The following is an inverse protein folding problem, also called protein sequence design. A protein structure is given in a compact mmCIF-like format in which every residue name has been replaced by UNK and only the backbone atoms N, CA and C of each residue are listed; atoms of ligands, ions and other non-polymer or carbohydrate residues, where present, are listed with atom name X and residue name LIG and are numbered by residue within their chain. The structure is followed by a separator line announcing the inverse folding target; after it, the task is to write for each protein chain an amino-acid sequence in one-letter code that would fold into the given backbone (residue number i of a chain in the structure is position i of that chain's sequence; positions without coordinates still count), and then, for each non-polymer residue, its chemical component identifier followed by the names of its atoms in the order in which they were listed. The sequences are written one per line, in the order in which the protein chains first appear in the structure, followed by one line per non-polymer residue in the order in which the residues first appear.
data_IF_046157178394
#
_entry.id   IF_046157178394
#
_cell.length_a   1.000
_cell.length_b   1.000
_cell.length_c   1.000
_cell.angle_alpha   90.00
_cell.angle_beta   90.00
_cell.angle_gamma   90.00
#
_symmetry.space_group_name_H-M   'P 1'
#
loop_
_entity.id
_entity.type
_entity.pdbx_description
1 polymer ?
#
# COMPACT_ATOMS: atom_id res chain seq x y z
N UNK A 1 10.49 41.71 45.07
CA UNK A 1 9.50 41.02 44.17
C UNK A 1 9.84 39.62 43.13
N UNK A 2 9.65 39.18 43.09
CA UNK A 2 10.10 37.95 42.24
C UNK A 2 9.19 37.84 40.91
N UNK A 3 9.83 37.85 40.14
CA UNK A 3 8.85 37.38 38.54
C UNK A 3 9.06 36.05 38.08
N UNK A 4 8.55 35.28 37.84
CA UNK A 4 8.46 33.96 37.57
C UNK A 4 8.64 32.97 36.04
N UNK A 5 9.24 33.21 35.57
CA UNK A 5 9.21 33.18 34.10
C UNK A 5 8.93 31.25 33.85
N UNK A 6 7.40 31.36 33.54
CA UNK A 6 7.08 29.99 33.20
C UNK A 6 7.46 29.43 32.00
N UNK A 7 8.00 28.53 31.81
CA UNK A 7 8.87 28.12 30.60
C UNK A 7 7.96 26.72 30.32
N UNK A 8 6.65 26.98 29.60
CA UNK A 8 6.07 25.64 29.09
C UNK A 8 6.79 24.82 28.42
N UNK A 9 7.92 23.81 29.29
CA UNK A 9 8.22 22.83 28.65
C UNK A 9 6.88 21.73 28.34
N UNK A 10 6.74 21.25 27.02
CA UNK A 10 6.34 19.73 26.70
C UNK A 10 4.74 19.42 25.13
N UNK A 11 5.89 18.79 24.13
CA UNK A 11 5.03 18.31 23.25
C UNK A 11 5.83 17.26 22.55
N UNK A 12 7.01 17.39 22.30
CA UNK A 12 7.69 16.75 21.36
C UNK A 12 8.52 15.39 22.11
N UNK A 13 8.05 15.05 22.89
CA UNK A 13 8.63 13.32 23.73
C UNK A 13 7.49 12.35 23.36
N UNK A 14 6.26 12.80 22.97
CA UNK A 14 4.98 11.78 22.83
C UNK A 14 5.18 10.48 21.71
N UNK A 15 5.59 11.35 20.62
CA UNK A 15 5.73 11.22 19.30
C UNK A 15 6.57 9.67 18.74
N UNK A 16 7.94 9.85 19.62
CA UNK A 16 8.98 8.78 19.26
C UNK A 16 8.08 7.66 20.15
N UNK A 17 7.95 7.82 21.25
CA UNK A 17 7.22 6.35 21.86
C UNK A 17 6.07 5.75 21.13
N UNK A 18 5.46 6.37 20.78
CA UNK A 18 3.96 5.82 19.75
C UNK A 18 4.65 5.38 18.68
N UNK A 19 5.33 6.59 18.14
CA UNK A 19 5.57 5.30 16.84
C UNK A 19 6.51 3.86 16.76
N UNK A 20 7.01 3.96 18.07
CA UNK A 20 8.05 2.42 18.42
C UNK A 20 6.90 1.56 18.54
N UNK A 21 5.87 1.80 19.35
CA UNK A 21 5.12 0.97 19.56
C UNK A 21 4.41 0.31 18.58
N UNK A 22 3.98 1.13 17.44
CA UNK A 22 2.76 0.11 16.42
C UNK A 22 4.03 0.34 15.33
N UNK A 23 4.95 0.73 15.04
CA UNK A 23 6.15 -0.39 13.93
C UNK A 23 5.78 -1.87 13.94
N UNK A 24 5.22 -2.66 14.88
CA UNK A 24 4.83 -3.76 14.80
C UNK A 24 4.05 -4.35 14.02
N UNK A 25 3.02 -3.43 13.74
CA UNK A 25 1.72 -3.67 12.54
C UNK A 25 2.37 -3.48 11.35
N UNK A 26 3.35 -3.38 10.61
CA UNK A 26 3.66 -3.60 9.20
C UNK A 26 3.21 -2.81 8.79
N UNK A 27 2.20 -1.32 8.44
CA UNK A 27 1.26 -1.09 7.79
C UNK A 27 1.32 0.49 7.95
N UNK A 28 1.82 0.95 6.81
CA UNK A 28 2.01 2.82 7.13
C UNK A 28 0.75 3.26 7.87
N UNK A 29 -0.48 2.81 6.65
CA UNK A 29 -1.82 3.33 6.54
C UNK A 29 -2.47 3.02 8.60
N UNK A 30 -2.36 1.70 9.19
CA UNK A 30 -2.72 1.66 10.29
C UNK A 30 -1.90 2.53 11.51
N UNK A 31 -0.26 2.34 10.97
CA UNK A 31 0.60 3.24 11.80
C UNK A 31 0.29 4.73 12.15
N UNK A 32 -0.36 5.19 10.66
CA UNK A 32 -0.99 6.61 10.41
C UNK A 32 -1.95 6.99 11.20
N UNK A 33 -2.98 5.96 10.80
CA UNK A 33 -4.08 6.19 11.34
C UNK A 33 -3.84 6.10 12.87
N UNK A 34 -3.21 5.49 13.31
CA UNK A 34 -3.12 5.81 15.27
C UNK A 34 -2.07 7.08 15.57
N UNK A 35 -1.00 6.92 15.18
CA UNK A 35 -0.06 8.42 15.66
C UNK A 35 -0.41 9.70 14.70
N UNK A 36 -1.17 9.51 13.61
CA UNK A 36 -1.51 11.26 12.97
C UNK A 36 -2.65 10.85 13.11
N UNK A 37 -3.76 10.33 13.28
CA UNK A 37 -5.16 10.07 13.22
C UNK A 37 -5.78 9.58 14.29
N UNK A 38 -5.98 9.71 15.52
CA UNK A 38 -5.66 8.53 16.93
C UNK A 38 -7.26 9.11 17.49
N UNK A 39 -7.82 10.11 16.83
CA UNK A 39 -9.19 10.15 16.83
C UNK A 39 -10.05 10.28 15.51
N UNK A 40 -10.82 9.47 15.06
CA UNK A 40 -11.17 9.18 13.61
C UNK A 40 -12.92 10.37 13.18
N UNK A 41 -12.37 10.85 14.34
CA UNK A 41 -14.09 12.62 14.04
C UNK A 41 -12.94 13.90 14.01
N UNK A 42 -12.23 14.08 13.41
CA UNK A 42 -11.26 14.71 13.55
C UNK A 42 -10.84 15.37 11.92
N UNK A 43 -10.12 14.45 11.41
CA UNK A 43 -9.99 15.23 10.12
C UNK A 43 -10.66 14.37 8.90
N UNK A 44 -11.87 15.28 8.37
CA UNK A 44 -12.29 14.94 7.20
C UNK A 44 -11.19 14.75 5.81
N UNK A 45 -11.99 14.00 5.31
CA UNK A 45 -11.08 13.23 3.84
C UNK A 45 -10.49 14.51 3.09
N UNK A 46 -10.92 15.89 2.77
CA UNK A 46 -10.19 16.80 2.64
C UNK A 46 -8.97 17.44 3.09
N UNK A 47 -9.08 17.29 4.33
CA UNK A 47 -8.04 17.27 5.06
C UNK A 47 -7.11 16.68 4.97
N UNK A 48 -7.17 15.02 4.78
CA UNK A 48 -6.26 14.35 4.25
C UNK A 48 -5.31 13.84 3.50
N UNK A 49 -6.19 14.62 2.28
CA UNK A 49 -6.04 14.89 0.89
C UNK A 49 -5.11 15.90 0.60
N UNK A 50 -5.23 17.15 1.35
CA UNK A 50 -4.33 18.19 1.87
C UNK A 50 -2.89 18.09 2.05
N UNK A 51 -2.89 17.09 3.07
CA UNK A 51 -1.84 16.26 3.42
C UNK A 51 -1.05 15.87 2.95
N UNK A 52 -1.96 14.53 2.10
CA UNK A 52 -1.35 13.75 1.02
C UNK A 52 -0.54 14.98 -0.25
N UNK A 53 -1.44 15.58 -0.28
CA UNK A 53 -0.73 16.63 -1.47
C UNK A 53 0.69 17.33 -1.68
N UNK A 54 0.47 17.69 0.52
CA UNK A 54 1.88 18.29 0.82
C UNK A 54 2.77 17.43 0.74
N UNK A 55 2.79 16.47 1.38
CA UNK A 55 3.46 15.14 1.29
C UNK A 55 4.27 14.84 0.05
N UNK A 56 3.23 14.59 -1.17
CA UNK A 56 3.59 14.44 -2.14
C UNK A 56 4.74 15.55 -2.90
N UNK A 57 4.52 16.54 -2.80
CA UNK A 57 5.43 17.45 -2.78
C UNK A 57 6.47 17.86 -2.17
N UNK A 58 6.20 17.60 -0.92
CA UNK A 58 7.90 17.45 -0.33
C UNK A 58 8.90 16.41 -0.39
N UNK A 59 8.12 15.18 -0.57
CA UNK A 59 9.25 13.97 -1.20
C UNK A 59 9.59 14.09 -2.53
N UNK A 60 8.87 14.86 -3.21
CA UNK A 60 9.45 15.37 -4.96
C UNK A 60 10.73 16.32 -4.91
N UNK A 61 10.30 17.27 -4.08
CA UNK A 61 11.57 17.68 -3.51
C UNK A 61 13.08 17.47 -2.94
N UNK A 62 12.56 16.28 -1.85
CA UNK A 62 13.51 15.76 -1.48
C UNK A 62 14.39 15.18 -2.30
N UNK A 63 13.98 14.74 -3.32
CA UNK A 63 14.39 13.66 -4.38
C UNK A 63 14.65 13.90 -5.72
N UNK A 64 14.73 15.62 -6.10
CA UNK A 64 14.81 16.80 -7.46
C UNK A 64 13.86 16.01 -8.11
N UNK A 65 12.58 16.14 -7.82
CA UNK A 65 11.46 15.59 -8.53
C UNK A 65 10.84 16.38 -8.79
N UNK A 66 10.51 17.55 -8.43
CA UNK A 66 9.67 18.65 -8.22
C UNK A 66 8.38 18.57 -9.08
N UNK A 67 9.01 18.98 -10.19
CA UNK A 67 7.82 19.19 -11.56
C UNK A 67 6.71 17.58 -11.63
N UNK A 68 7.18 16.87 -11.04
CA UNK A 68 6.36 15.36 -11.40
C UNK A 68 5.62 15.08 -10.05
N UNK A 69 6.09 15.60 -9.21
CA UNK A 69 5.52 15.43 -7.60
C UNK A 69 4.32 16.80 -7.97
N UNK A 70 4.75 18.20 -8.00
CA UNK A 70 3.83 19.19 -8.23
C UNK A 70 2.54 18.29 -9.19
N UNK A 71 2.83 17.97 -9.93
CA UNK A 71 1.70 17.46 -11.46
C UNK A 71 1.10 16.34 -10.98
N UNK A 72 1.44 15.35 -10.29
CA UNK A 72 1.12 14.29 -9.26
C UNK A 72 -0.32 15.00 -8.14
N UNK A 73 0.42 15.59 -7.55
CA UNK A 73 -0.54 16.82 -6.10
C UNK A 73 -1.22 17.29 -6.93
N UNK A 74 -1.41 17.94 -8.05
CA UNK A 74 -2.21 19.03 -8.69
C UNK A 74 -3.39 17.85 -9.28
N UNK A 75 -3.17 16.63 -10.03
CA UNK A 75 -4.37 15.76 -9.94
C UNK A 75 -5.03 15.44 -8.81
N UNK A 76 -4.60 14.83 -7.55
CA UNK A 76 -5.17 14.86 -6.15
C UNK A 76 -5.60 15.70 -5.57
N UNK A 77 -5.15 16.68 -5.90
CA UNK A 77 -5.88 18.16 -5.36
C UNK A 77 -7.00 18.34 -6.07
N UNK A 78 -6.96 18.30 -7.16
CA UNK A 78 -8.26 18.86 -8.43
C UNK A 78 -9.27 18.30 -8.33
N UNK A 79 -9.35 16.60 -7.19
CA UNK A 79 -10.78 16.02 -7.06
C UNK A 79 -10.92 16.08 -5.69
N UNK A 80 -10.22 16.82 -4.56
CA UNK A 80 -10.39 17.19 -3.45
C UNK A 80 -11.90 17.83 -3.17
N UNK A 81 -12.73 18.29 -4.22
CA UNK A 81 -13.63 19.40 -4.53
C UNK A 81 -15.29 18.11 -3.82
N UNK A 82 -14.92 16.62 -4.62
CA UNK A 82 -15.70 15.61 -4.05
C UNK A 82 -16.09 15.53 -2.67
N UNK A 83 -15.18 15.61 -2.03
CA UNK A 83 -15.10 15.59 -0.60
C UNK A 83 -15.96 16.29 -0.23
N UNK A 84 -17.47 16.18 0.17
CA UNK A 84 -18.03 17.19 1.05
C UNK A 84 -17.40 17.39 2.59
N UNK A 85 -17.85 18.50 3.12
CA UNK A 85 -18.01 18.77 4.10
C UNK A 85 -18.14 17.63 5.19
N UNK A 86 -17.21 17.21 6.11
CA UNK A 86 -17.96 15.90 7.02
C UNK A 86 -17.57 14.63 6.85
N UNK A 87 -17.04 14.50 5.59
CA UNK A 87 -17.04 13.13 4.71
C UNK A 87 -16.02 12.34 5.69
N UNK A 88 -16.50 11.03 6.16
CA UNK A 88 -15.75 10.17 7.04
C UNK A 88 -14.96 8.97 5.68
N UNK A 89 -13.80 8.82 6.11
CA UNK A 89 -13.26 8.34 5.30
C UNK A 89 -13.55 6.75 5.03
N UNK A 90 -14.50 6.32 5.29
CA UNK A 90 -15.16 5.29 5.34
C UNK A 90 -16.36 5.55 4.21
N UNK A 91 -16.80 6.80 3.57
CA UNK A 91 -17.11 6.48 2.56
C UNK A 91 -16.52 7.97 1.46
N UNK A 92 -15.64 7.18 1.38
CA UNK A 92 -14.28 8.25 0.42
C UNK A 92 -15.33 8.14 -1.01
N UNK A 93 -15.45 9.30 -1.52
CA UNK A 93 -15.82 9.52 -2.56
C UNK A 93 -14.98 8.89 -4.07
N UNK A 94 -15.73 8.27 -5.09
CA UNK A 94 -15.42 7.52 -6.22
C UNK A 94 -14.09 7.80 -6.96
N UNK A 95 -14.36 9.38 -6.95
CA UNK A 95 -13.30 9.87 -7.34
C UNK A 95 -11.43 10.50 -7.52
N UNK A 96 -12.23 10.33 -5.64
CA UNK A 96 -10.79 10.41 -5.18
C UNK A 96 -10.09 8.96 -4.80
N UNK A 97 -10.84 8.44 -4.64
CA UNK A 97 -10.50 6.45 -4.73
C UNK A 97 -9.57 6.06 -5.87
N UNK A 98 -10.10 6.61 -7.02
CA UNK A 98 -10.37 5.85 -8.56
C UNK A 98 -8.63 7.01 -8.68
N UNK A 99 -8.58 8.18 -8.48
CA UNK A 99 -7.22 8.91 -8.93
C UNK A 99 -5.94 8.46 -7.67
N UNK A 100 -6.13 8.07 -6.87
CA UNK A 100 -4.96 7.54 -5.88
C UNK A 100 -4.37 6.31 -7.02
N UNK A 101 -5.81 5.37 -7.14
CA UNK A 101 -5.33 4.27 -7.49
C UNK A 101 -4.32 4.37 -8.76
N UNK A 102 -4.73 5.43 -9.89
CA UNK A 102 -4.48 6.11 -10.73
C UNK A 102 -2.61 6.42 -10.64
N UNK A 103 -3.10 7.31 -9.56
CA UNK A 103 -1.26 8.05 -9.28
C UNK A 103 -0.33 6.91 -8.82
N UNK A 104 -0.96 5.85 -7.86
CA UNK A 104 -0.32 4.72 -7.56
C UNK A 104 0.34 3.88 -8.98
N UNK A 105 -0.46 3.55 -9.58
CA UNK A 105 -0.33 2.63 -10.86
C UNK A 105 0.82 3.44 -11.57
N UNK A 106 0.82 4.34 -11.54
CA UNK A 106 1.77 4.93 -12.86
C UNK A 106 3.40 4.39 -12.46
N UNK A 107 4.31 4.28 -13.44
CA UNK A 107 5.88 4.82 -13.06
C UNK A 107 6.02 5.83 -12.56
N UNK A 108 6.15 6.06 -11.32
CA UNK A 108 6.39 7.31 -11.15
C UNK A 108 7.49 7.67 -9.77
N UNK A 109 7.83 8.24 -9.27
CA UNK A 109 8.53 9.25 -8.29
C UNK A 109 8.38 8.34 -6.98
N UNK A 110 6.64 8.56 -7.21
CA UNK A 110 5.71 8.16 -5.94
C UNK A 110 5.70 6.99 -5.64
N UNK A 111 5.08 6.22 -6.60
CA UNK A 111 4.57 4.52 -6.69
C UNK A 111 6.70 4.01 -5.85
N UNK A 112 7.21 4.33 -6.18
CA UNK A 112 8.90 3.59 -5.79
C UNK A 112 9.35 4.27 -4.85
N UNK A 113 9.12 5.55 -4.45
CA UNK A 113 8.97 6.15 -3.04
C UNK A 113 8.09 5.22 -1.78
N UNK A 114 7.01 5.23 -2.21
CA UNK A 114 5.74 4.44 -1.21
C UNK A 114 6.40 3.02 -0.95
N UNK A 115 6.58 2.28 -2.50
CA UNK A 115 7.08 1.11 -2.23
C UNK A 115 8.40 0.70 -1.65
N UNK A 116 9.07 1.82 -1.41
CA UNK A 116 10.72 1.99 -0.75
C UNK A 116 10.66 1.98 0.35
N UNK A 117 9.92 2.85 0.80
CA UNK A 117 9.33 3.13 2.58
C UNK A 117 8.93 1.80 3.11
N UNK A 118 7.54 1.16 1.99
CA UNK A 118 6.95 0.00 2.88
C UNK A 118 7.67 -1.52 2.78
N UNK A 119 8.47 -1.48 2.11
CA UNK A 119 9.72 -2.85 2.54
C UNK A 119 10.58 -2.25 3.62
N UNK A 120 10.93 -1.13 4.20
CA UNK A 120 11.53 -1.49 5.40
C UNK A 120 10.80 -0.21 6.55
N UNK A 121 9.57 -0.90 6.17
CA UNK A 121 8.33 -0.02 7.47
C UNK A 121 8.83 -0.21 8.49
N UNK A 122 10.08 -0.69 9.40
CA UNK A 122 10.29 -1.01 10.41
C UNK A 122 11.47 0.17 10.80
N UNK A 123 11.74 0.41 10.01
CA UNK A 123 13.13 2.24 9.78
C UNK A 123 11.91 3.18 9.37
N UNK A 124 10.51 2.87 9.12
CA UNK A 124 9.84 4.75 8.94
C UNK A 124 9.92 5.49 10.24
N UNK A 125 10.63 6.76 9.11
CA UNK A 125 10.77 7.79 10.47
C UNK A 125 9.75 8.68 10.60
N UNK A 126 9.31 9.43 11.42
CA UNK A 126 7.92 10.29 11.94
C UNK A 126 8.10 11.03 10.78
N UNK A 127 8.98 11.70 10.08
CA UNK A 127 8.46 12.25 8.88
C UNK A 127 7.98 11.63 7.77
N UNK A 128 8.73 10.57 7.34
CA UNK A 128 7.91 9.56 6.57
C UNK A 128 6.54 9.68 6.95
N UNK A 129 6.06 9.51 7.56
CA UNK A 129 4.93 8.90 8.30
C UNK A 129 4.03 9.73 7.95
N UNK A 130 4.31 11.52 8.45
CA UNK A 130 4.05 12.72 8.21
C UNK A 130 3.42 13.09 6.57
N UNK A 131 4.67 12.45 5.88
CA UNK A 131 4.47 12.67 4.27
C UNK A 131 3.69 11.37 3.54
N UNK A 132 3.83 10.43 3.80
CA UNK A 132 3.41 9.34 3.16
C UNK A 132 2.27 8.49 3.79
N UNK A 133 1.81 8.84 4.85
CA UNK A 133 0.81 8.58 5.53
C UNK A 133 -0.54 8.61 5.27
N UNK A 134 -1.02 9.78 5.27
CA UNK A 134 -2.20 10.03 4.43
C UNK A 134 -2.38 9.57 2.97
N UNK A 135 -1.47 9.58 1.98
CA UNK A 135 -1.71 8.88 0.42
C UNK A 135 -2.09 7.36 0.67
N UNK A 136 -0.97 6.64 1.89
CA UNK A 136 -1.81 5.20 2.30
C UNK A 136 -2.68 4.82 2.74
N UNK A 137 -2.94 5.75 3.89
CA UNK A 137 -4.10 5.40 4.46
C UNK A 137 -5.73 5.64 3.15
N UNK A 138 -5.69 6.60 3.10
CA UNK A 138 -7.00 7.04 1.72
C UNK A 138 -6.76 5.74 0.97
N UNK A 139 -5.76 5.35 0.67
CA UNK A 139 -5.66 4.56 -0.91
C UNK A 139 -6.20 3.13 -0.24
N UNK A 140 -5.41 2.72 0.95
CA UNK A 140 -5.78 1.74 2.05
C UNK A 140 -7.47 1.37 2.10
N UNK A 141 -8.05 2.50 2.87
CA UNK A 141 -9.67 2.63 3.06
C UNK A 141 -10.33 2.70 1.83
N UNK A 142 -9.92 3.10 0.73
CA UNK A 142 -10.70 3.24 -0.51
C UNK A 142 -10.67 1.53 -1.24
N UNK A 143 -9.56 1.08 -1.10
CA UNK A 143 -9.74 -0.35 -1.43
C UNK A 143 -10.24 -1.44 -0.74
N UNK A 144 -10.35 -1.24 0.50
CA UNK A 144 -10.71 -2.01 1.81
C UNK A 144 -12.69 -1.81 1.38
N UNK A 145 -12.96 -0.78 1.22
CA UNK A 145 -14.98 -0.36 1.31
C UNK A 145 -14.68 -0.70 -0.28
N UNK A 146 -14.00 -1.09 -1.11
CA UNK A 146 -14.44 -1.64 -2.54
C UNK A 146 -15.03 -3.20 -2.28
N UNK A 147 -16.27 -3.35 -2.64
CA UNK A 147 -17.12 -4.55 -2.76
C UNK A 147 -16.91 -5.28 -3.98
N UNK A 148 -15.59 -5.41 -4.41
CA UNK A 148 -15.97 -6.66 -5.61
C UNK A 148 -16.14 -7.36 -5.44
N UNK A 149 -16.65 -8.33 -5.70
CA UNK A 149 -16.51 -10.03 -5.65
C UNK A 149 -15.03 -10.19 -6.47
N UNK A 150 -14.38 -11.32 -5.26
CA UNK A 150 -13.37 -12.24 -5.82
C UNK A 150 -13.94 -13.20 -7.37
N UNK A 151 -13.74 -12.38 -8.15
CA UNK A 151 -14.40 -13.26 -9.33
C UNK A 151 -12.67 -13.51 -9.84
N UNK A 152 -11.41 -13.81 -9.30
CA UNK A 152 -10.23 -14.09 -9.54
C UNK A 152 -9.35 -14.58 -8.31
N UNK A 153 -9.10 -15.78 -8.32
CA UNK A 153 -8.41 -16.92 -7.52
C UNK A 153 -6.89 -16.68 -7.84
N UNK A 154 -6.10 -17.08 -8.71
CA UNK A 154 -4.36 -16.64 -9.37
C UNK A 154 -4.67 -15.69 -10.02
N UNK A 155 -3.24 -14.97 -9.13
CA UNK A 155 -2.58 -13.68 -9.77
C UNK A 155 -1.16 -14.26 -10.09
N UNK A 156 -0.71 -13.52 -10.97
CA UNK A 156 0.35 -13.27 -11.29
C UNK A 156 1.95 -12.75 -11.27
N UNK A 157 3.07 -12.37 -11.33
CA UNK A 157 3.96 -10.90 -10.74
C UNK A 157 5.38 -11.73 -11.35
N UNK A 158 6.06 -11.09 -12.44
CA UNK A 158 6.94 -11.27 -12.59
C UNK A 158 8.34 -10.40 -12.20
N UNK A 159 9.14 -11.15 -11.83
CA UNK A 159 10.34 -9.97 -10.60
C UNK A 159 11.25 -10.65 -11.40
N UNK A 160 12.55 -10.38 -11.37
CA UNK A 160 14.12 -10.06 -11.42
C UNK A 160 14.69 -10.50 -9.96
N UNK A 161 15.03 -11.65 -9.78
CA UNK A 161 15.70 -12.35 -8.81
C UNK A 161 16.88 -12.46 -9.01
N UNK A 162 17.92 -12.21 -7.76
CA UNK A 162 18.92 -13.57 -7.57
C UNK A 162 18.01 -14.66 -7.31
N UNK A 163 19.48 -15.46 -6.63
CA UNK A 163 19.59 -16.93 -6.50
C UNK A 163 19.23 -16.67 -4.83
N UNK A 164 19.82 -15.94 -4.26
CA UNK A 164 19.20 -15.38 -2.52
C UNK A 164 18.22 -14.75 -2.23
N UNK A 165 17.50 -13.91 -2.82
CA UNK A 165 16.17 -13.74 -3.14
C UNK A 165 15.13 -14.72 -3.62
N UNK A 166 15.30 -15.58 -4.77
CA UNK A 166 14.54 -16.66 -4.76
C UNK A 166 14.39 -17.62 -3.47
N UNK A 167 15.79 -17.75 -2.57
CA UNK A 167 15.56 -18.66 -1.11
C UNK A 167 14.67 -17.96 -0.56
N UNK A 168 14.59 -16.33 -0.19
CA UNK A 168 13.59 -15.45 0.38
C UNK A 168 12.48 -15.98 0.38
N UNK A 169 11.80 -16.27 -0.78
CA UNK A 169 10.28 -16.55 -0.79
C UNK A 169 10.37 -18.75 -1.03
N UNK A 170 11.24 -19.13 -0.65
CA UNK A 170 10.99 -20.64 0.06
C UNK A 170 10.96 -20.60 1.51
N UNK A 171 11.17 -19.69 1.57
CA UNK A 171 10.91 -19.64 3.46
C UNK A 171 9.61 -19.69 3.43
N UNK A 172 8.94 -20.44 4.84
CA UNK A 172 7.70 -21.12 5.08
C UNK A 172 6.74 -20.45 5.08
N UNK A 173 6.91 -18.96 5.38
CA UNK A 173 5.93 -18.04 4.97
C UNK A 173 6.86 -16.77 4.64
N UNK A 174 5.87 -16.16 3.94
CA UNK A 174 6.24 -14.86 3.16
C UNK A 174 5.44 -13.53 3.64
N UNK A 175 6.01 -12.87 4.05
CA UNK A 175 5.00 -11.01 4.08
C UNK A 175 5.33 -10.22 2.72
N UNK A 176 4.06 -10.22 2.11
CA UNK A 176 3.92 -8.33 1.30
C UNK A 176 4.37 -7.86 2.55
N UNK A 177 4.71 -6.66 2.68
CA UNK A 177 5.29 -5.61 3.29
C UNK A 177 4.72 -4.13 2.53
N UNK A 178 4.51 -4.36 1.08
CA UNK A 178 4.00 -3.12 0.79
C UNK A 178 3.27 -3.51 -0.32
N UNK A 179 2.56 -2.57 -0.86
CA UNK A 179 1.37 -2.98 -2.21
C UNK A 179 1.81 -3.90 -3.16
N UNK A 180 1.65 -4.75 -3.44
CA UNK A 180 2.10 -5.84 -4.37
C UNK A 180 1.39 -5.46 -5.65
N UNK A 181 1.40 -4.91 -6.79
CA UNK A 181 0.94 -4.81 -8.03
C UNK A 181 0.90 -6.78 -8.50
N UNK A 182 0.22 -6.91 -8.99
CA UNK A 182 -0.18 -8.40 -10.00
C UNK A 182 -1.17 -8.10 -11.06
N UNK A 183 -0.89 -9.47 -12.07
CA UNK A 183 -1.46 -9.34 -13.49
C UNK A 183 -2.82 -10.82 -12.86
N UNK A 184 -3.98 -10.35 -13.51
CA UNK A 184 -4.38 -11.57 -13.99
C UNK A 184 -4.13 -12.04 -15.08
N UNK A 185 -3.51 -11.83 -15.91
CA UNK A 185 -3.16 -12.39 -17.12
C UNK A 185 -1.53 -12.63 -17.04
N UNK A 186 -1.50 -14.81 -16.73
CA UNK A 186 -0.39 -14.59 -16.87
C UNK A 186 0.41 -14.49 -17.50
N UNK A 187 0.36 -14.54 -19.27
CA UNK A 187 1.30 -14.19 -20.09
C UNK A 187 1.85 -12.93 -20.60
N UNK A 188 1.46 -12.15 -19.85
CA UNK A 188 1.94 -10.51 -19.50
C UNK A 188 2.74 -10.86 -18.75
N UNK A 189 2.67 -11.23 -17.35
CA UNK A 189 3.52 -11.46 -16.03
C UNK A 189 4.88 -12.16 -16.46
N UNK A 190 4.46 -12.84 -17.52
CA UNK A 190 6.00 -14.08 -17.69
C UNK A 190 6.40 -13.26 -18.74
N UNK A 191 6.28 -11.47 -19.60
CA UNK A 191 7.27 -10.88 -20.03
C UNK A 191 8.09 -10.45 -19.19
N UNK A 192 7.50 -10.14 -17.52
CA UNK A 192 8.70 -9.28 -16.59
C UNK A 192 9.45 -10.21 -15.77
N UNK A 193 10.88 -10.26 -15.78
CA UNK A 193 11.93 -10.49 -15.08
C UNK A 193 12.60 -12.60 -15.70
N UNK A 194 13.45 -12.77 -14.73
CA UNK A 194 13.65 -13.75 -14.68
C UNK A 194 12.72 -15.03 -13.73
N UNK A 195 12.51 -14.62 -13.13
CA UNK A 195 11.09 -15.39 -12.09
C UNK A 195 9.62 -15.25 -12.25
N UNK A 196 8.71 -16.02 -12.38
CA UNK A 196 7.10 -15.81 -11.91
C UNK A 196 7.05 -16.40 -10.71
N UNK A 197 6.18 -15.47 -9.99
CA UNK A 197 5.07 -15.95 -8.83
C UNK A 197 4.04 -16.01 -9.53
N UNK A 198 3.30 -17.32 -9.04
CA UNK A 198 2.06 -17.46 -9.16
C UNK A 198 1.06 -17.70 -7.94
N UNK A 199 0.47 -16.81 -8.20
CA UNK A 199 -0.31 -16.69 -6.08
C UNK A 199 -1.69 -17.42 -6.26
N UNK A 200 -1.70 -17.94 -5.60
CA UNK A 200 -3.11 -18.57 -5.36
C UNK A 200 -4.07 -17.84 -4.02
N UNK A 201 -5.07 -16.99 -4.26
CA UNK A 201 -5.42 -16.20 -3.66
C UNK A 201 -6.92 -16.64 -2.98
N UNK A 202 -7.31 -17.93 -3.55
CA UNK A 202 -8.13 -18.89 -2.86
C UNK A 202 -8.15 -19.01 -1.37
N UNK A 203 -8.77 -18.05 -0.67
CA UNK A 203 -9.49 -18.44 0.69
C UNK A 203 -10.48 -19.59 1.11
N UNK A 204 -9.75 -20.68 1.51
CA UNK A 204 -10.39 -21.99 1.55
C UNK A 204 -11.52 -21.82 2.61
N UNK A 205 -12.32 -22.74 1.46
CA UNK A 205 -14.33 -21.84 1.77
C UNK A 205 -14.89 -22.66 2.72
N UNK A 206 -14.16 -23.21 3.64
CA UNK A 206 -15.12 -24.12 4.77
C UNK A 206 -15.67 -23.48 6.06
N UNK A 207 -15.50 -21.88 5.93
CA UNK A 207 -15.89 -21.36 7.32
C UNK A 207 -16.72 -19.39 6.84
N UNK A 208 -18.17 -19.95 6.03
CA UNK A 208 -18.25 -18.46 5.27
C UNK A 208 -18.83 -17.50 6.41
N UNK A 209 -18.58 -17.33 7.32
CA UNK A 209 -19.06 -15.85 8.07
C UNK A 209 -18.33 -14.66 8.42
N UNK A 210 -17.35 -15.20 7.33
CA UNK A 210 -16.29 -13.78 7.69
C UNK A 210 -15.68 -13.16 6.19
N UNK A 211 -16.27 -12.32 5.53
CA UNK A 211 -15.78 -11.73 4.66
C UNK A 211 -14.83 -10.83 3.79
N UNK A 212 -14.55 -10.06 5.16
CA UNK A 212 -13.96 -8.83 5.19
C UNK A 212 -12.39 -9.38 5.62
N UNK A 213 -12.01 -10.52 6.41
CA UNK A 213 -10.66 -10.78 6.89
C UNK A 213 -10.01 -11.73 5.55
N UNK A 214 -10.90 -12.38 4.29
CA UNK A 214 -10.40 -13.26 3.79
C UNK A 214 -9.57 -12.55 2.20
N UNK A 215 -9.78 -11.41 2.11
CA UNK A 215 -9.60 -10.58 0.92
C UNK A 215 -8.01 -10.50 1.37
N UNK A 216 -7.44 -10.37 0.47
CA UNK A 216 -5.66 -10.18 0.43
C UNK A 216 -5.46 -8.88 -0.94
N UNK A 217 -6.48 -8.51 -1.82
CA UNK A 217 -6.33 -7.45 -2.59
C UNK A 217 -7.88 -7.03 -3.67
N UNK A 218 -7.54 -6.07 -4.54
CA UNK A 218 -8.80 -6.20 -5.44
C UNK A 218 -8.31 -5.79 -6.46
N UNK A 219 -9.06 -6.31 -7.68
CA UNK A 219 -8.94 -5.76 -9.52
C UNK A 219 -9.47 -4.06 -9.44
N UNK A 220 -7.85 -4.06 -10.11
CA UNK A 220 -7.99 -2.33 -9.56
C UNK A 220 -8.05 -2.07 -11.75
N UNK A 221 -8.08 -3.34 -12.48
CA UNK A 221 -8.03 -3.75 -14.01
C UNK A 221 -8.67 -1.61 -15.17
N UNK A 222 -10.00 -1.76 -13.94
CA UNK A 222 -10.82 -0.55 -15.03
C UNK A 222 -9.94 0.63 -14.30
N UNK A 223 -9.16 1.02 -13.74
CA UNK A 223 -8.64 2.22 -12.95
C UNK A 223 -7.45 2.53 -12.92
N UNK A 224 -6.52 1.27 -13.36
CA UNK A 224 -5.40 1.61 -13.14
C UNK A 224 -4.70 2.14 -14.80
N UNK A 225 -3.62 2.66 -14.83
CA UNK A 225 -3.31 3.35 -15.44
C UNK A 225 -2.72 2.33 -17.13
N UNK A 226 -2.53 1.16 -16.67
CA UNK A 226 -2.17 0.02 -17.94
C UNK A 226 -3.42 -1.12 -17.30
N UNK A 227 -4.77 -0.80 -17.88
CA UNK A 227 -5.67 -1.38 -17.92
C UNK A 227 -5.63 -3.09 -18.50
N UNK A 228 -4.71 -2.83 -19.64
CA UNK A 228 -4.32 -3.68 -20.43
C UNK A 228 -3.24 -4.81 -19.68
N UNK A 229 -3.14 -4.50 -18.03
CA UNK A 229 -2.23 -5.46 -17.63
C UNK A 229 -3.12 -6.42 -16.64
N UNK A 230 -4.44 -6.08 -16.49
CA UNK A 230 -5.24 -6.80 -16.06
C UNK A 230 -5.27 -6.57 -14.19
N UNK A 231 -4.47 -5.30 -13.99
CA UNK A 231 -4.06 -5.19 -12.31
C UNK A 231 -4.82 -5.63 -11.11
N UNK A 232 -4.11 -6.87 -10.50
CA UNK A 232 -4.65 -6.78 -8.71
C UNK A 232 -4.07 -6.44 -7.81
N UNK A 233 -4.47 -5.50 -7.38
CA UNK A 233 -3.82 -5.00 -6.54
C UNK A 233 -3.39 -5.58 -4.58
N UNK A 234 -2.77 -6.59 -4.81
CA UNK A 234 -2.63 -6.85 -3.21
C UNK A 234 -2.15 -6.03 -2.01
N UNK A 235 -2.50 -6.04 -1.01
CA UNK A 235 -2.91 -4.92 -0.01
C UNK A 235 -1.06 -5.51 0.88
N UNK A 236 -0.89 -4.38 1.86
CA UNK A 236 0.61 -4.57 2.42
C UNK A 236 -0.57 -5.31 3.72
N UNK A 237 1.08 -6.24 4.36
CA UNK A 237 1.28 -6.88 5.20
C UNK A 237 0.11 -7.96 4.87
N UNK A 238 0.47 -9.12 3.88
CA UNK A 238 -0.40 -9.74 3.60
C UNK A 238 0.25 -11.14 3.50
N UNK A 239 -0.11 -12.31 4.33
CA UNK A 239 1.24 -13.45 4.75
C UNK A 239 0.74 -14.59 3.26
N UNK A 240 1.42 -15.04 2.31
CA UNK A 240 1.63 -15.99 1.91
C UNK A 240 2.60 -17.38 2.42
N UNK A 241 1.80 -18.66 1.98
CA UNK A 241 2.95 -19.97 1.96
C UNK A 241 3.44 -20.80 0.81
N UNK A 242 4.67 -20.51 0.87
CA UNK A 242 5.43 -21.49 -0.40
C UNK A 242 4.56 -22.85 -0.19
N UNK A 243 4.63 -23.22 -1.59
CA UNK A 243 3.52 -23.98 -1.97
C UNK A 243 4.67 -25.40 -3.07
N UNK A 244 5.30 -24.72 -3.54
CA UNK A 244 6.58 -25.17 -4.78
C UNK A 244 7.09 -24.54 -5.77
N UNK A 245 8.58 -24.40 -6.34
CA UNK A 245 9.05 -24.26 -7.01
C UNK A 245 9.96 -25.30 -8.32
N UNK A 246 9.50 -24.39 -9.57
CA UNK A 246 10.11 -25.32 -10.48
C UNK A 246 11.00 -24.29 -11.30
N UNK A 247 12.06 -25.39 -12.36
CA UNK A 247 12.20 -24.24 -13.18
C UNK A 247 12.18 -24.63 -15.02
N UNK A 248 11.18 -23.63 -15.48
CA UNK A 248 11.06 -24.01 -16.85
C UNK A 248 11.87 -23.41 -17.64
N UNK A 249 12.93 -24.50 -18.23
CA UNK A 249 14.09 -24.84 -18.59
C UNK A 249 13.93 -24.15 -20.63
N UNK A 250 12.49 -24.04 -21.26
CA UNK A 250 12.54 -23.61 -22.37
C UNK A 250 12.73 -22.14 -22.15
N UNK A 251 12.28 -21.64 -21.64
CA UNK A 251 11.71 -20.32 -20.99
C UNK A 251 12.75 -19.67 -20.16
N UNK A 252 13.44 -20.31 -19.69
CA UNK A 252 14.76 -20.09 -18.38
C UNK A 252 14.46 -19.14 -17.30
N UNK A 253 13.25 -19.96 -17.14
CA UNK A 253 12.49 -18.96 -15.87
C UNK A 253 12.26 -19.56 -14.61
N UNK A 254 12.11 -19.16 -13.78
CA UNK A 254 12.07 -19.31 -12.21
C UNK A 254 10.53 -19.44 -12.11
N UNK A 255 10.13 -20.36 -11.14
CA UNK A 255 8.62 -20.84 -11.13
C UNK A 255 8.26 -20.82 -9.34
N UNK A 256 7.58 -19.75 -8.74
CA UNK A 256 7.18 -19.74 -7.29
C UNK A 256 5.62 -20.26 -7.47
N UNK A 257 5.56 -20.96 -6.83
CA UNK A 257 3.96 -21.10 -5.98
C UNK A 257 3.76 -20.52 -4.75
N UNK A 258 2.67 -19.63 -4.79
CA UNK A 258 2.70 -18.97 -3.46
C UNK A 258 0.87 -19.21 -3.23
N UNK A 259 0.68 -19.63 -2.18
CA UNK A 259 -0.57 -19.01 -1.53
C UNK A 259 -1.08 -19.09 -0.55
N UNK A 260 -2.26 -17.81 -0.43
CA UNK A 260 -2.56 -16.97 0.59
C UNK A 260 -3.21 -18.33 2.11
N UNK A 261 -1.26 -17.24 3.18
CA UNK A 261 -1.89 -17.77 4.62
C UNK A 261 -2.85 -17.71 4.98
N UNK A 262 -3.29 -18.70 5.75
CA UNK A 262 -4.69 -18.93 6.85
C UNK A 262 -4.32 -17.85 7.88
N UNK A 263 -3.38 -17.21 8.70
CA UNK A 263 -2.99 -16.65 9.41
C UNK A 263 -2.23 -15.16 8.82
N UNK A 264 -3.41 -13.94 9.43
CA UNK A 264 -3.16 -12.90 9.17
C UNK A 264 -2.48 -12.08 10.87
N UNK A 265 -1.74 -11.88 10.61
CA UNK A 265 -1.50 -11.90 12.66
C UNK A 265 -1.39 -10.24 12.98
#
# INVERSE_FOLDING_TARGET
MSLATNTVFHAETQSVDELDRVRCWGDISRIYDCVENPCPRKKTVRHIVDEAVQGMIKEGAALNKEHEAQWLAQQLGSVKHYAENGTNVENLPAEIGDTLIHIYTRDSFWFKRINGVLREIEAITSEQLKDLGPFCYLLHQYLQCKKTLLDCFIVYRGLLLTDEQRQDFMKEKITFTSFTSTSRNRDLAEIYGNTLLIIDLNPNLENLSDTTGRRCGIDITHVSQFTEEEEFLIWPNRNFDFVKYEYDRPNKKHIIYLHKSRHNW
#
